data_IF_166787096348
#
_entry.id   IF_166787096348
#
_cell.length_a   1.000
_cell.length_b   1.000
_cell.length_c   1.000
_cell.angle_alpha   90.00
_cell.angle_beta   90.00
_cell.angle_gamma   90.00
#
_symmetry.space_group_name_H-M   'P 1'
#
loop_
_entity.id
_entity.type
_entity.pdbx_description
1 polymer ?
#
# COMPACT_ATOMS: atom_id res chain seq x y z
N UNK A 1 -14.34 35.45 57.95
CA UNK A 1 -13.95 34.62 57.02
C UNK A 1 -14.37 33.16 57.86
N UNK A 2 -15.96 32.70 57.45
CA UNK A 2 -16.15 31.73 57.89
C UNK A 2 -16.05 30.49 57.22
N UNK A 3 -15.88 29.40 58.11
CA UNK A 3 -15.52 27.79 57.85
C UNK A 3 -16.24 27.56 56.47
N UNK A 4 -17.78 27.95 56.56
CA UNK A 4 -18.94 27.40 54.96
C UNK A 4 -17.97 28.28 53.48
N UNK A 5 -17.39 29.85 54.20
CA UNK A 5 -17.15 30.37 53.18
C UNK A 5 -15.81 29.64 52.19
N UNK A 6 -14.59 29.38 52.94
CA UNK A 6 -13.84 29.02 52.48
C UNK A 6 -14.08 27.60 51.95
N UNK A 7 -14.86 26.45 52.47
CA UNK A 7 -15.31 25.26 51.87
C UNK A 7 -16.46 25.35 50.16
N UNK A 8 -17.07 26.78 49.85
CA UNK A 8 -17.69 27.13 49.03
C UNK A 8 -16.44 27.57 47.99
N UNK A 9 -15.44 28.27 48.21
CA UNK A 9 -14.31 28.90 47.15
C UNK A 9 -13.58 27.94 46.63
N UNK A 10 -13.38 26.91 47.55
CA UNK A 10 -12.37 25.25 47.28
C UNK A 10 -13.25 24.42 45.83
N UNK A 11 -14.68 24.74 45.84
CA UNK A 11 -15.28 23.76 45.07
C UNK A 11 -15.35 24.65 43.88
N UNK A 12 -15.72 26.02 43.80
CA UNK A 12 -15.53 26.69 42.81
C UNK A 12 -14.56 26.95 41.97
N UNK A 13 -12.90 26.66 42.94
CA UNK A 13 -11.75 26.89 42.61
C UNK A 13 -11.75 25.55 41.62
N UNK A 14 -11.64 24.41 42.11
CA UNK A 14 -11.86 22.73 41.73
C UNK A 14 -12.64 22.99 40.12
N UNK A 15 -13.64 23.23 40.21
CA UNK A 15 -14.89 23.39 38.81
C UNK A 15 -14.07 24.26 37.89
N UNK A 16 -13.10 25.23 38.51
CA UNK A 16 -12.59 26.44 37.41
C UNK A 16 -11.27 25.38 36.90
N UNK A 17 -10.48 24.83 37.85
CA UNK A 17 -9.58 24.29 36.80
C UNK A 17 -9.65 22.64 36.44
N UNK A 18 -10.86 22.30 36.51
CA UNK A 18 -11.94 21.23 35.59
C UNK A 18 -11.69 21.72 33.89
N UNK A 19 -12.70 22.99 33.89
CA UNK A 19 -13.01 23.99 32.49
C UNK A 19 -11.37 23.73 31.91
N UNK A 20 -10.43 24.59 32.52
CA UNK A 20 -9.35 25.29 32.21
C UNK A 20 -8.78 24.57 31.44
N UNK A 21 -8.69 22.83 32.14
CA UNK A 21 -7.96 21.25 31.61
C UNK A 21 -8.48 20.74 30.40
N UNK A 22 -9.98 20.91 30.35
CA UNK A 22 -10.65 20.66 29.12
C UNK A 22 -10.30 21.80 28.11
N UNK A 23 -10.23 23.12 28.18
CA UNK A 23 -9.99 23.76 26.84
C UNK A 23 -8.42 24.34 26.57
N UNK A 24 -7.72 23.66 27.23
CA UNK A 24 -6.43 23.44 26.78
C UNK A 24 -6.13 21.84 25.68
N UNK A 25 -7.17 20.73 26.63
CA UNK A 25 -7.54 19.78 25.75
C UNK A 25 -7.93 20.19 24.62
N UNK A 26 -8.91 20.91 24.09
CA UNK A 26 -9.80 21.09 23.22
C UNK A 26 -8.98 22.00 21.95
N UNK A 27 -7.66 22.71 23.13
CA UNK A 27 -6.72 23.35 21.91
C UNK A 27 -5.76 22.45 21.08
N UNK A 28 -5.03 21.97 21.75
CA UNK A 28 -4.06 20.69 22.06
C UNK A 28 -5.16 20.07 20.25
N UNK A 29 -6.28 19.61 20.62
CA UNK A 29 -7.26 18.36 19.69
C UNK A 29 -7.02 19.55 17.82
N UNK A 30 -7.61 20.79 18.66
CA UNK A 30 -7.36 21.27 17.51
C UNK A 30 -5.95 21.52 16.60
N UNK A 31 -5.48 21.53 16.98
CA UNK A 31 -4.13 22.06 16.41
C UNK A 31 -3.35 20.60 15.71
N UNK A 32 -3.22 19.50 16.46
CA UNK A 32 -3.39 18.12 15.54
C UNK A 32 -4.14 18.12 14.53
N UNK A 33 -5.46 18.13 14.89
CA UNK A 33 -6.64 18.18 13.47
C UNK A 33 -6.33 19.20 12.24
N UNK A 34 -5.38 20.30 12.72
CA UNK A 34 -5.08 21.28 11.73
C UNK A 34 -3.64 20.75 11.21
N UNK A 35 -2.71 20.61 11.73
CA UNK A 35 -1.73 19.37 11.12
C UNK A 35 -2.20 18.54 10.11
N UNK A 36 -2.57 17.45 10.68
CA UNK A 36 -3.75 16.71 9.51
C UNK A 36 -4.01 17.06 8.73
N UNK A 37 -4.85 17.67 8.46
CA UNK A 37 -5.65 18.52 7.24
C UNK A 37 -4.78 19.16 6.58
N UNK A 38 -3.89 19.82 6.99
CA UNK A 38 -2.87 20.63 5.93
C UNK A 38 -2.19 19.38 5.30
N UNK A 39 -1.39 18.60 5.89
CA UNK A 39 -0.70 17.28 5.61
C UNK A 39 -1.33 16.63 4.06
N UNK A 40 -2.63 16.25 4.74
CA UNK A 40 -3.57 15.44 3.63
C UNK A 40 -3.78 16.53 2.39
N UNK A 41 -3.99 17.80 2.82
CA UNK A 41 -4.24 18.90 1.82
C UNK A 41 -3.38 19.38 0.75
N UNK A 42 -1.96 18.91 1.62
CA UNK A 42 -0.84 19.04 0.78
C UNK A 42 -0.70 17.68 -0.20
N UNK A 43 -0.66 16.41 0.62
CA UNK A 43 -0.56 15.26 -0.54
C UNK A 43 -1.47 15.41 -1.70
N UNK A 44 -2.96 15.87 -1.48
CA UNK A 44 -3.44 15.65 -2.66
C UNK A 44 -3.41 16.87 -3.28
N UNK A 45 -2.86 17.66 -3.20
CA UNK A 45 -2.05 19.38 -3.88
C UNK A 45 -0.95 18.63 -4.67
N UNK A 46 -0.89 17.60 -4.00
CA UNK A 46 0.54 17.34 -5.10
C UNK A 46 0.45 16.26 -6.02
N UNK A 47 -0.51 15.79 -5.71
CA UNK A 47 -0.99 14.59 -6.29
C UNK A 47 0.16 12.91 -5.72
N UNK A 48 0.37 13.07 -4.67
CA UNK A 48 1.20 12.07 -4.07
C UNK A 48 -0.49 10.99 -3.96
N UNK A 49 -0.75 10.48 -4.83
CA UNK A 49 -1.78 9.01 -4.48
C UNK A 49 -0.06 8.09 -3.71
N UNK A 50 -0.80 8.06 -2.43
CA UNK A 50 0.14 6.95 -1.15
C UNK A 50 0.00 6.21 -2.33
N UNK A 51 1.76 5.31 -2.54
CA UNK A 51 1.66 4.22 -3.16
C UNK A 51 1.12 3.45 -2.52
N UNK A 52 0.09 2.83 -2.78
CA UNK A 52 -0.37 1.14 -2.11
C UNK A 52 0.22 0.15 -3.03
N UNK A 53 1.06 -0.46 -1.53
CA UNK A 53 1.99 -1.64 -1.67
C UNK A 53 1.61 -2.32 -2.71
N UNK A 54 0.19 -2.53 -2.85
CA UNK A 54 0.15 -3.58 -4.17
C UNK A 54 -1.41 -3.24 -4.77
N UNK A 55 -1.46 -2.88 -5.57
CA UNK A 55 -2.29 -2.54 -7.10
C UNK A 55 -3.03 -3.87 -7.49
N UNK A 56 -4.22 -4.08 -8.05
CA UNK A 56 -4.55 -4.71 -8.83
C UNK A 56 -5.75 -4.24 -9.59
N UNK A 57 -5.42 -3.93 -10.79
CA UNK A 57 -6.77 -3.26 -11.86
C UNK A 57 -6.88 -4.43 -13.03
N UNK A 58 -8.27 -4.55 -13.37
CA UNK A 58 -8.26 -5.50 -14.76
C UNK A 58 -8.80 -3.97 -15.76
N UNK A 59 -7.99 -4.18 -17.15
CA UNK A 59 -8.24 -3.07 -17.60
C UNK A 59 -9.14 -4.34 -18.86
N UNK A 60 -8.80 -4.86 -19.09
CA UNK A 60 -9.89 -5.64 -19.87
C UNK A 60 -9.39 -7.25 -19.74
N UNK A 61 -10.46 -7.96 -20.35
CA UNK A 61 -10.57 -9.71 -20.70
C UNK A 61 -8.91 -10.53 -20.32
N UNK A 62 -7.80 -9.93 -21.15
CA UNK A 62 -6.70 -10.09 -21.10
C UNK A 62 -5.57 -9.24 -20.87
N UNK A 63 -5.66 -7.84 -20.33
CA UNK A 63 -4.39 -7.46 -19.81
C UNK A 63 -4.82 -6.60 -18.86
N UNK A 64 -4.18 -6.91 -17.74
CA UNK A 64 -3.86 -6.83 -16.03
C UNK A 64 -2.84 -6.15 -15.95
N UNK A 65 -3.46 -4.34 -15.33
CA UNK A 65 -2.20 -3.84 -14.65
C UNK A 65 -2.20 -4.25 -12.99
N UNK A 66 -0.86 -4.24 -13.10
CA UNK A 66 -0.70 -4.42 -11.11
C UNK A 66 0.13 -3.78 -10.85
N UNK A 67 -0.06 -2.50 -9.67
CA UNK A 67 0.46 -1.65 -8.89
C UNK A 67 1.14 -2.37 -8.25
N UNK A 68 2.79 -2.18 -7.97
CA UNK A 68 3.40 -2.20 -6.91
C UNK A 68 4.54 -1.21 -6.41
N UNK A 69 4.17 -0.77 -4.97
CA UNK A 69 4.97 0.36 -4.56
C UNK A 69 4.84 1.62 -5.77
N UNK A 70 3.76 1.98 -6.01
CA UNK A 70 3.20 3.05 -7.20
C UNK A 70 3.67 2.94 -8.77
N UNK A 71 4.82 1.81 -8.77
CA UNK A 71 5.14 1.43 -10.23
C UNK A 71 3.74 0.57 -11.30
N UNK A 72 3.47 0.83 -12.45
CA UNK A 72 2.25 0.14 -12.63
C UNK A 72 3.00 -0.47 -13.73
N UNK A 73 2.55 -1.80 -13.54
CA UNK A 73 3.35 -3.23 -14.63
C UNK A 73 1.94 -3.45 -15.46
N UNK A 74 1.97 -3.27 -16.87
CA UNK A 74 1.13 -4.10 -17.67
C UNK A 74 1.31 -5.67 -18.56
N UNK A 75 0.59 -6.74 -17.80
CA UNK A 75 0.67 -8.03 -17.69
C UNK A 75 -0.27 -8.08 -18.86
N UNK A 76 0.18 -8.81 -20.67
CA UNK A 76 -0.50 -9.10 -21.61
C UNK A 76 -0.91 -10.38 -21.76
N UNK A 77 -1.95 -11.47 -21.23
CA UNK A 77 -2.17 -13.22 -20.98
C UNK A 77 -1.63 -13.70 -22.47
N UNK A 78 -1.75 -12.62 -23.21
CA UNK A 78 -1.61 -13.39 -24.75
C UNK A 78 -0.08 -13.43 -24.77
N UNK A 79 0.68 -12.38 -24.98
CA UNK A 79 2.07 -12.72 -25.26
C UNK A 79 2.88 -13.53 -24.16
N UNK A 80 2.22 -13.28 -22.97
CA UNK A 80 2.92 -14.41 -22.00
C UNK A 80 2.73 -15.83 -22.66
N UNK A 81 1.44 -16.18 -23.14
CA UNK A 81 1.11 -17.53 -23.46
C UNK A 81 2.13 -17.80 -25.05
N UNK A 82 2.45 -16.96 -25.73
CA UNK A 82 2.93 -17.11 -26.79
C UNK A 82 4.53 -17.60 -26.22
N UNK A 83 5.09 -16.25 -25.36
CA UNK A 83 6.18 -16.71 -24.82
C UNK A 83 6.47 -18.30 -24.44
N UNK A 84 5.56 -18.45 -23.84
CA UNK A 84 5.89 -19.90 -23.19
C UNK A 84 5.28 -21.18 -24.33
N UNK A 85 4.54 -20.80 -25.26
CA UNK A 85 4.36 -21.92 -26.28
C UNK A 85 5.92 -21.77 -27.33
N UNK A 86 6.51 -20.88 -26.73
CA UNK A 86 7.98 -20.55 -27.73
C UNK A 86 8.79 -21.53 -27.16
N UNK A 87 9.12 -21.33 -26.37
CA UNK A 87 10.12 -21.73 -24.68
C UNK A 87 9.75 -23.56 -24.77
N UNK A 88 8.43 -23.95 -24.58
CA UNK A 88 7.92 -25.18 -24.61
C UNK A 88 8.52 -25.90 -25.47
N UNK A 89 8.29 -25.15 -27.24
CA UNK A 89 8.77 -25.82 -28.31
C UNK A 89 10.33 -26.14 -28.20
N UNK A 90 10.85 -24.67 -27.83
CA UNK A 90 12.70 -24.79 -27.89
C UNK A 90 12.65 -26.23 -27.27
N UNK A 91 12.47 -26.55 -25.73
CA UNK A 91 13.31 -27.63 -24.84
C UNK A 91 12.36 -28.75 -25.29
N UNK A 92 11.03 -29.14 -25.95
CA UNK A 92 10.79 -30.42 -26.89
C UNK A 92 12.38 -30.51 -27.97
N UNK A 93 11.88 -29.42 -28.62
CA UNK A 93 13.06 -29.47 -30.00
C UNK A 93 14.80 -30.16 -29.68
N UNK A 94 15.44 -29.20 -28.08
CA UNK A 94 16.44 -29.91 -27.69
C UNK A 94 16.09 -31.03 -27.22
N UNK A 95 15.49 -31.46 -26.48
CA UNK A 95 15.02 -32.50 -26.11
C UNK A 95 14.82 -34.09 -27.59
N UNK A 96 14.56 -33.70 -28.21
CA UNK A 96 14.94 -34.83 -29.49
C UNK A 96 15.86 -34.39 -30.12
N UNK A 97 16.74 -33.72 -30.24
CA UNK A 97 18.05 -33.57 -30.40
C UNK A 97 19.13 -34.48 -29.67
N UNK A 98 18.94 -34.52 -28.24
CA UNK A 98 19.34 -35.22 -27.16
C UNK A 98 19.47 -36.66 -27.63
N UNK A 99 17.79 -37.10 -28.11
CA UNK A 99 17.63 -38.60 -27.99
C UNK A 99 18.03 -38.69 -29.11
N UNK A 100 18.49 -37.99 -30.36
CA UNK A 100 18.68 -38.63 -32.08
C UNK A 100 20.32 -38.59 -31.93
N UNK A 101 20.95 -37.72 -31.02
CA UNK A 101 22.27 -38.08 -30.63
C UNK A 101 22.65 -39.11 -29.60
N UNK A 102 21.79 -39.25 -28.82
CA UNK A 102 21.91 -40.87 -28.01
C UNK A 102 22.18 -41.82 -28.50
N UNK A 103 20.83 -41.65 -29.41
CA UNK A 103 21.01 -43.05 -30.26
C UNK A 103 21.98 -43.53 -31.49
N UNK A 104 22.44 -42.46 -31.87
CA UNK A 104 23.25 -42.58 -32.85
C UNK A 104 24.58 -42.96 -32.45
N UNK A 105 25.14 -42.53 -30.89
CA UNK A 105 26.22 -43.01 -30.12
C UNK A 105 26.06 -44.64 -29.73
N UNK A 106 24.72 -45.15 -30.15
CA UNK A 106 24.63 -46.46 -29.66
C UNK A 106 24.27 -47.47 -30.66
N UNK A 107 24.66 -47.23 -31.79
CA UNK A 107 24.73 -47.39 -33.10
C UNK A 107 25.91 -47.71 -33.71
N UNK A 108 26.91 -47.30 -33.37
CA UNK A 108 28.24 -46.71 -33.36
C UNK A 108 29.15 -48.05 -32.61
N UNK A 109 28.42 -48.93 -31.27
CA UNK A 109 29.06 -49.71 -30.59
C UNK A 109 29.14 -51.31 -30.97
#
# INVERSE_FOLDING_TARGET
MSRSERKKNEKSEKKNIGKKCICIFLLFFLMISGILVVDDSFRMMMMIEEPKVIEHHKINEKVHEIGFCGEKFYIDEEKIYDGYIYIQNQVKYFMTMLKEKKNNFSEEQ
#
